data_IF_036359616585
#
_entry.id   IF_036359616585
#
_cell.length_a   1.000
_cell.length_b   1.000
_cell.length_c   1.000
_cell.angle_alpha   90.00
_cell.angle_beta   90.00
_cell.angle_gamma   90.00
#
_symmetry.space_group_name_H-M   'P 1'
#
loop_
_entity.id
_entity.type
_entity.pdbx_description
1 polymer ?
#
# COMPACT_ATOMS: atom_id res chain seq x y z
N UNK A 1 -14.75 18.64 -6.36
CA UNK A 1 -15.35 17.52 -4.85
C UNK A 1 -16.86 16.95 -5.18
N UNK A 2 -17.37 16.15 -5.11
CA UNK A 2 -18.93 16.20 -4.87
C UNK A 2 -19.45 16.37 -3.83
N UNK A 3 -20.28 17.80 -4.04
CA UNK A 3 -20.09 18.92 -2.61
C UNK A 3 -21.41 18.03 -1.79
N UNK A 4 -20.89 17.55 -0.56
CA UNK A 4 -21.66 16.87 0.23
C UNK A 4 -23.50 17.95 0.57
N UNK A 5 -24.02 16.67 0.72
CA UNK A 5 -25.51 17.35 1.11
C UNK A 5 -25.97 17.63 2.08
N UNK A 6 -26.96 18.43 2.31
CA UNK A 6 -27.21 19.08 3.26
C UNK A 6 -27.67 18.54 4.56
N UNK A 7 -28.52 16.87 4.51
CA UNK A 7 -28.08 16.16 5.44
C UNK A 7 -26.99 15.63 5.98
N UNK A 8 -26.00 15.04 5.04
CA UNK A 8 -24.49 14.66 5.54
C UNK A 8 -23.80 15.73 6.33
N UNK A 9 -24.03 17.43 6.20
CA UNK A 9 -23.72 18.26 6.72
C UNK A 9 -24.45 18.50 8.25
N UNK A 10 -25.81 18.14 8.17
CA UNK A 10 -26.57 18.06 9.43
C UNK A 10 -26.08 17.07 10.27
N UNK A 11 -25.93 15.69 9.77
CA UNK A 11 -25.49 14.76 10.66
C UNK A 11 -23.80 15.01 11.06
N UNK A 12 -23.28 15.48 10.63
CA UNK A 12 -22.20 15.61 10.92
C UNK A 12 -22.02 16.58 12.20
N UNK A 13 -22.59 17.60 12.12
CA UNK A 13 -22.73 18.50 13.05
C UNK A 13 -23.66 18.22 14.54
N UNK A 14 -24.52 17.05 14.24
CA UNK A 14 -24.93 16.06 15.51
C UNK A 14 -24.02 15.40 15.86
N UNK A 15 -23.58 14.49 14.74
CA UNK A 15 -22.31 13.74 15.76
C UNK A 15 -21.31 14.34 16.41
N UNK A 16 -20.62 15.33 15.96
CA UNK A 16 -19.60 16.31 17.14
C UNK A 16 -20.74 17.13 18.24
N UNK A 17 -21.81 17.35 17.77
CA UNK A 17 -22.48 17.56 19.41
C UNK A 17 -22.16 16.55 20.43
N UNK A 18 -23.08 15.21 19.81
CA UNK A 18 -23.02 13.84 20.82
C UNK A 18 -21.81 13.75 21.08
N UNK A 19 -20.95 13.81 20.30
CA UNK A 19 -19.51 13.23 21.18
C UNK A 19 -18.89 14.08 22.08
N UNK A 20 -19.04 15.54 21.91
CA UNK A 20 -18.58 16.61 22.75
C UNK A 20 -19.91 16.43 24.35
N UNK A 21 -21.18 16.24 24.01
CA UNK A 21 -21.54 16.09 25.50
C UNK A 21 -20.55 14.73 25.93
N UNK A 22 -20.88 13.59 25.37
CA UNK A 22 -20.44 12.22 25.34
C UNK A 22 -19.20 12.21 26.60
N UNK A 23 -17.90 13.03 26.07
CA UNK A 23 -16.79 13.55 26.16
C UNK A 23 -16.86 14.40 27.49
N UNK A 24 -18.22 15.17 28.08
CA UNK A 24 -18.27 16.19 29.03
C UNK A 24 -18.62 15.17 30.31
N UNK A 25 -19.93 14.69 29.76
CA UNK A 25 -20.59 13.35 30.75
C UNK A 25 -19.18 12.58 31.06
N UNK A 26 -18.90 11.95 30.43
CA UNK A 26 -17.70 10.96 30.74
C UNK A 26 -16.58 11.48 31.32
N UNK A 27 -15.79 12.50 31.45
CA UNK A 27 -14.92 13.33 32.14
C UNK A 27 -15.16 13.79 33.30
N UNK A 28 -16.27 13.65 33.81
CA UNK A 28 -17.22 14.35 34.97
C UNK A 28 -17.18 12.88 35.82
N UNK A 29 -17.20 11.75 35.46
CA UNK A 29 -16.88 10.53 35.91
C UNK A 29 -15.88 9.84 35.91
N UNK A 30 -14.63 10.02 35.43
CA UNK A 30 -13.11 9.73 35.66
C UNK A 30 -12.51 10.35 36.70
N UNK A 31 -11.67 9.22 37.46
CA UNK A 31 -11.12 10.08 38.21
C UNK A 31 -10.08 11.27 37.72
N UNK A 32 -9.41 12.23 38.46
CA UNK A 32 -9.27 13.38 38.27
C UNK A 32 -7.53 13.23 37.51
N UNK A 33 -7.08 12.25 37.27
CA UNK A 33 -5.56 11.75 36.67
C UNK A 33 -5.87 11.79 35.05
N UNK A 34 -7.21 11.34 34.76
CA UNK A 34 -7.58 10.71 33.71
C UNK A 34 -8.70 11.52 32.83
N UNK A 35 -8.78 12.00 31.60
CA UNK A 35 -9.18 12.55 30.80
C UNK A 35 -9.83 12.30 29.59
N UNK A 36 -10.96 12.32 28.34
CA UNK A 36 -11.52 11.84 27.56
C UNK A 36 -10.92 13.29 26.33
N UNK A 37 -10.07 13.09 25.55
CA UNK A 37 -9.68 14.53 24.63
C UNK A 37 -10.38 13.72 22.90
N UNK A 38 -11.03 15.18 23.04
CA UNK A 38 -11.31 15.06 21.37
C UNK A 38 -10.47 15.29 20.68
N UNK A 39 -9.89 14.65 19.01
CA UNK A 39 -8.88 14.31 18.39
C UNK A 39 -9.43 15.03 17.71
N UNK A 40 -10.30 14.65 17.03
CA UNK A 40 -10.51 15.20 16.05
C UNK A 40 -11.97 14.41 15.25
N UNK A 41 -12.60 14.98 13.65
CA UNK A 41 -13.59 14.33 12.86
C UNK A 41 -13.12 13.55 11.63
N UNK A 42 -13.43 12.68 11.14
CA UNK A 42 -12.98 11.67 10.08
C UNK A 42 -14.82 11.24 8.93
N UNK A 43 -14.53 12.34 8.28
CA UNK A 43 -15.85 11.78 7.00
C UNK A 43 -15.93 10.88 6.96
N UNK A 44 -14.33 10.28 6.44
CA UNK A 44 -15.04 8.84 5.74
C UNK A 44 -13.38 8.06 6.11
N UNK A 45 -14.39 7.05 6.69
CA UNK A 45 -12.63 5.74 7.38
C UNK A 45 -12.46 4.82 6.97
N UNK A 46 -11.37 4.00 6.56
CA UNK A 46 -11.22 2.67 6.20
C UNK A 46 -10.66 2.02 6.86
N UNK A 47 -10.76 0.60 7.42
CA UNK A 47 -10.18 -0.07 8.75
C UNK A 47 -9.91 -1.51 8.31
N UNK A 48 -8.46 -1.73 8.14
CA UNK A 48 -7.85 -2.79 7.80
C UNK A 48 -7.69 -4.13 8.94
N UNK A 49 -7.18 -3.87 10.20
CA UNK A 49 -6.67 -4.47 10.79
C UNK A 49 -6.15 -3.19 12.24
N UNK A 50 -5.86 -3.87 13.13
CA UNK A 50 -5.29 -3.14 14.81
C UNK A 50 -3.84 -2.46 14.09
N UNK A 51 -4.02 -1.05 14.02
CA UNK A 51 -2.81 -0.04 13.55
C UNK A 51 -3.02 0.06 12.15
N UNK A 52 -3.54 -0.43 11.10
CA UNK A 52 -3.96 -0.25 9.81
C UNK A 52 -5.05 0.15 9.49
N UNK A 53 -5.09 1.70 9.07
CA UNK A 53 -6.21 2.56 8.53
C UNK A 53 -5.87 3.23 7.95
N UNK A 54 -7.14 3.84 7.31
CA UNK A 54 -6.76 5.08 6.21
C UNK A 54 -8.03 6.44 6.47
N UNK A 55 -7.93 7.55 7.03
CA UNK A 55 -8.74 8.44 6.88
C UNK A 55 -8.81 9.48 6.07
N UNK A 56 -9.97 10.20 5.70
CA UNK A 56 -9.93 11.47 5.16
C UNK A 56 -10.13 12.68 5.92
N UNK A 57 -9.37 13.89 6.24
CA UNK A 57 -9.32 14.72 6.68
C UNK A 57 -9.67 16.21 5.47
N UNK A 58 -10.16 16.86 5.74
CA UNK A 58 -9.89 18.06 5.12
C UNK A 58 -9.53 17.88 3.90
N UNK A 59 -10.11 16.49 2.66
CA UNK A 59 -9.53 16.06 1.72
C UNK A 59 -8.07 15.62 1.29
N UNK A 60 -7.85 15.71 2.29
CA UNK A 60 -5.75 14.66 2.97
C UNK A 60 -6.29 13.28 3.39
N UNK A 61 -5.78 12.21 3.18
CA UNK A 61 -5.71 11.17 3.16
C UNK A 61 -4.68 10.97 4.35
N UNK A 62 -4.83 10.66 5.52
CA UNK A 62 -3.96 10.06 6.73
C UNK A 62 -4.08 8.85 6.68
N UNK A 63 -3.06 8.19 6.25
CA UNK A 63 -2.69 6.43 6.41
C UNK A 63 -2.02 6.00 7.27
N UNK A 64 -2.48 5.09 8.01
CA UNK A 64 -1.27 4.34 9.12
C UNK A 64 -1.00 2.82 8.87
N UNK A 65 0.46 2.63 9.17
CA UNK A 65 0.43 1.38 8.69
C UNK A 65 0.17 0.50 7.39
N UNK A 66 -0.27 1.07 6.66
CA UNK A 66 -0.45 0.96 5.04
C UNK A 66 0.88 1.20 4.35
N UNK A 67 0.65 0.30 3.61
CA UNK A 67 2.26 0.22 2.27
C UNK A 67 2.72 1.70 2.15
N UNK A 68 1.72 2.86 1.56
CA UNK A 68 1.82 4.23 1.25
C UNK A 68 3.19 4.57 1.93
N UNK A 69 3.43 4.35 3.12
CA UNK A 69 4.79 4.89 3.82
C UNK A 69 5.95 4.53 3.67
N UNK A 70 5.66 2.87 3.34
CA UNK A 70 7.15 1.81 3.87
C UNK A 70 8.23 1.99 2.50
N UNK A 71 9.23 2.31 2.78
CA UNK A 71 10.26 2.11 1.64
C UNK A 71 10.48 0.93 0.91
N UNK A 72 10.51 -0.01 1.36
CA UNK A 72 10.54 -1.21 1.08
C UNK A 72 9.84 -1.67 -0.08
N UNK A 73 8.62 -0.42 -0.10
CA UNK A 73 7.51 -0.90 -1.66
C UNK A 73 7.80 -0.30 -2.90
N UNK A 74 7.97 -0.76 -3.77
CA UNK A 74 7.94 -0.02 -5.18
C UNK A 74 7.30 1.15 -5.41
N UNK A 75 7.51 2.18 -5.84
CA UNK A 75 6.19 3.41 -6.15
C UNK A 75 5.27 2.96 -6.86
N UNK A 76 5.13 1.81 -7.80
CA UNK A 76 3.92 1.75 -8.87
C UNK A 76 2.62 1.79 -7.70
N UNK A 77 3.28 0.54 -6.64
CA UNK A 77 2.27 0.46 -5.45
C UNK A 77 1.99 1.15 -4.28
N UNK A 78 2.56 2.23 -3.87
CA UNK A 78 2.21 3.25 -3.41
C UNK A 78 1.01 3.68 -4.05
N UNK A 79 1.59 4.80 -5.47
CA UNK A 79 0.72 5.09 -6.14
C UNK A 79 -0.81 4.59 -6.55
N UNK A 80 -0.76 3.13 -6.59
CA UNK A 80 -1.93 2.60 -6.77
C UNK A 80 -3.29 2.27 -5.66
N UNK A 81 -1.87 2.12 -4.07
CA UNK A 81 -2.69 1.93 -3.01
C UNK A 81 -3.50 3.39 -2.96
N UNK A 82 -2.40 4.74 -3.14
CA UNK A 82 -2.85 5.97 -2.95
C UNK A 82 -4.41 6.45 -3.63
N UNK A 83 -4.36 5.71 -5.22
CA UNK A 83 -5.25 6.55 -5.84
C UNK A 83 -6.78 5.30 -5.93
N UNK A 84 -6.53 3.84 -5.13
CA UNK A 84 -7.54 3.10 -4.94
C UNK A 84 -7.93 3.96 -3.44
N UNK A 85 -7.49 4.47 -2.29
CA UNK A 85 -7.95 4.69 -1.12
C UNK A 85 -8.19 6.97 -1.36
N UNK A 86 -7.99 6.96 -3.11
CA UNK A 86 -8.85 8.10 -3.01
C UNK A 86 -10.32 7.89 -3.85
N UNK A 87 -10.22 7.00 -4.79
CA UNK A 87 -11.35 6.48 -4.92
C UNK A 87 -12.39 6.21 -3.99
N UNK A 88 -12.39 5.65 -3.09
CA UNK A 88 -13.19 4.78 -1.88
C UNK A 88 -13.46 6.62 -1.02
N UNK A 89 -11.98 6.88 -0.53
CA UNK A 89 -12.40 8.20 0.86
C UNK A 89 -12.88 9.59 -0.05
N UNK A 90 -12.34 9.76 -1.10
CA UNK A 90 -12.90 11.11 -1.48
C UNK A 90 -14.35 10.86 -2.56
N UNK A 91 -14.12 9.57 -3.16
CA UNK A 91 -15.54 9.70 -4.34
C UNK A 91 -16.22 8.65 -4.16
N UNK A 92 -16.62 7.87 -2.58
CA UNK A 92 -16.76 6.81 -2.28
C UNK A 92 -17.11 5.66 -3.59
N UNK A 93 -16.39 5.47 -4.44
CA UNK A 93 -16.77 4.64 -5.73
C UNK A 93 -15.53 3.31 -5.72
N UNK A 94 -15.84 2.24 -4.69
CA UNK A 94 -15.64 1.07 -5.56
C UNK A 94 -14.91 0.50 -6.72
N UNK A 95 -16.25 0.90 -7.53
CA UNK A 95 -16.10 0.50 -8.67
C UNK A 95 -15.19 1.12 -9.73
N UNK A 96 -14.74 2.54 -9.61
CA UNK A 96 -13.73 2.73 -9.80
C UNK A 96 -12.48 2.62 -9.17
N UNK A 97 -12.19 2.25 -8.01
CA UNK A 97 -10.99 1.57 -6.95
C UNK A 97 -11.06 0.37 -8.01
N UNK A 98 -11.46 -0.49 -8.13
CA UNK A 98 -11.22 -1.91 -8.88
C UNK A 98 -10.84 -1.73 -10.31
N UNK A 99 -11.53 -0.65 -11.11
CA UNK A 99 -11.00 -0.41 -12.27
C UNK A 99 -9.59 -0.05 -12.28
N UNK A 100 -9.24 0.98 -11.68
CA UNK A 100 -7.46 1.59 -11.00
C UNK A 100 -6.92 -0.02 -11.33
N UNK A 101 -6.97 -1.01 -10.32
CA UNK A 101 -6.18 -1.25 -9.85
C UNK A 101 -6.27 -2.69 -11.03
N UNK A 102 -7.64 -3.03 -11.88
CA UNK A 102 -6.86 -3.37 -13.46
C UNK A 102 -6.26 -2.92 -14.19
N UNK A 103 -6.31 -1.54 -14.40
CA UNK A 103 -5.56 -0.56 -15.19
C UNK A 103 -4.18 -0.94 -15.12
N UNK A 104 -3.38 -0.97 -13.89
CA UNK A 104 -2.02 -1.00 -13.49
C UNK A 104 -1.77 -2.36 -13.54
N UNK A 105 -2.87 -3.87 -12.98
CA UNK A 105 -2.45 -4.71 -13.40
C UNK A 105 -2.15 -5.19 -14.55
N UNK A 106 -2.86 -4.87 -15.73
CA UNK A 106 -2.57 -4.90 -17.03
C UNK A 106 -1.27 -4.03 -17.91
N UNK A 107 -1.07 -3.23 -17.12
CA UNK A 107 0.52 -2.25 -17.50
C UNK A 107 1.51 -3.25 -16.87
N UNK A 108 1.23 -3.82 -15.46
CA UNK A 108 2.60 -4.59 -15.08
C UNK A 108 2.61 -5.62 -15.50
N UNK A 109 1.59 -6.34 -16.56
CA UNK A 109 1.32 -7.80 -16.76
C UNK A 109 2.00 -7.51 -18.71
N UNK A 110 1.57 -5.80 -19.40
CA UNK A 110 2.18 -6.18 -20.46
C UNK A 110 3.74 -5.35 -20.54
N UNK A 111 3.93 -5.36 -19.58
CA UNK A 111 5.64 -4.43 -19.38
C UNK A 111 5.39 -2.67 -19.88
N UNK A 112 4.33 -2.07 -19.59
CA UNK A 112 4.61 -0.72 -19.97
C UNK A 112 4.50 -0.24 -18.98
N UNK A 113 5.90 -0.22 -17.99
CA UNK A 113 6.08 0.37 -17.01
C UNK A 113 7.20 1.07 -17.04
N UNK A 114 7.78 1.71 -16.70
CA UNK A 114 9.24 1.95 -16.50
C UNK A 114 9.80 1.72 -15.06
N UNK A 115 11.08 1.22 -15.52
CA UNK A 115 11.77 0.42 -13.95
C UNK A 115 12.07 1.47 -13.34
N UNK A 116 12.27 3.33 -12.99
CA UNK A 116 12.37 3.86 -11.71
C UNK A 116 10.37 3.39 -10.87
N UNK A 117 9.37 3.39 -11.27
CA UNK A 117 8.34 2.98 -10.96
C UNK A 117 8.57 1.81 -10.12
N UNK A 118 9.60 0.37 -10.24
CA UNK A 118 9.54 -0.52 -9.87
C UNK A 118 10.57 -0.82 -8.48
N UNK A 119 11.34 0.57 -8.56
CA UNK A 119 12.65 0.21 -7.54
C UNK A 119 12.29 0.01 -6.24
N UNK A 120 13.01 -0.54 -5.54
CA UNK A 120 12.69 -1.27 -4.03
C UNK A 120 13.94 -0.47 -3.39
N UNK A 121 13.40 -0.10 -2.33
CA UNK A 121 15.00 0.91 -1.32
C UNK A 121 14.57 0.00 0.29
N UNK A 122 15.54 -0.32 0.28
CA UNK A 122 16.09 -0.78 2.00
C UNK A 122 17.34 -0.53 2.14
N UNK A 123 17.43 -0.30 3.38
CA UNK A 123 18.22 0.32 4.39
C UNK A 123 19.20 -0.97 4.89
N UNK A 124 20.65 -0.96 4.48
CA UNK A 124 21.78 -1.93 5.13
C UNK A 124 21.58 -1.73 6.94
N UNK A 125 21.78 -2.35 7.41
CA UNK A 125 21.11 -1.91 9.13
C UNK A 125 22.24 -2.45 10.13
N UNK A 126 23.18 -3.59 9.11
CA UNK A 126 24.73 -3.68 9.64
C UNK A 126 25.77 -4.42 8.82
N UNK A 127 27.19 -4.34 8.83
CA UNK A 127 28.19 -5.01 8.02
C UNK A 127 27.34 -6.27 6.75
N UNK A 128 27.82 -6.13 5.72
CA UNK A 128 27.25 -7.14 4.98
C UNK A 128 27.74 -9.07 5.44
N UNK A 129 28.67 -8.79 5.81
CA UNK A 129 29.05 -9.84 6.72
C UNK A 129 28.59 -10.68 7.76
N UNK A 130 27.78 -9.81 8.44
CA UNK A 130 27.03 -9.91 9.56
C UNK A 130 25.81 -10.45 9.40
N UNK A 131 24.79 -10.84 8.08
CA UNK A 131 23.76 -10.69 7.79
C UNK A 131 23.62 -12.74 7.91
N UNK A 132 22.66 -13.17 8.76
CA UNK A 132 22.64 -14.65 8.84
C UNK A 132 21.88 -15.05 7.45
N UNK A 133 20.76 -13.87 7.17
CA UNK A 133 19.66 -14.26 6.09
C UNK A 133 19.91 -13.28 4.97
N UNK A 134 20.41 -13.67 3.83
CA UNK A 134 20.66 -13.43 2.72
C UNK A 134 19.24 -12.52 1.63
N UNK A 135 18.91 -11.61 2.07
CA UNK A 135 17.77 -10.71 1.48
C UNK A 135 17.93 -10.51 0.15
N UNK A 136 17.02 -9.89 -0.27
CA UNK A 136 17.46 -9.17 -1.85
C UNK A 136 18.34 -7.79 -1.92
N UNK A 137 18.25 -7.14 -0.84
CA UNK A 137 18.95 -5.79 -0.93
C UNK A 137 20.67 -6.30 -0.34
N UNK A 138 20.80 -7.45 0.45
CA UNK A 138 22.07 -7.84 0.95
C UNK A 138 22.76 -8.07 -0.29
N UNK A 139 21.75 -9.09 -1.41
CA UNK A 139 22.72 -9.75 -2.91
C UNK A 139 22.92 -8.39 -3.37
N UNK A 140 22.05 -7.42 -3.66
CA UNK A 140 21.89 -5.83 -4.55
C UNK A 140 23.59 -5.38 -4.22
N UNK A 141 23.30 -5.51 -2.41
CA UNK A 141 24.59 -4.71 -2.05
C UNK A 141 26.03 -5.22 -2.55
N UNK A 142 25.88 -6.36 -2.29
CA UNK A 142 27.24 -6.93 -2.59
C UNK A 142 27.77 -7.00 -4.06
N UNK A 143 26.84 -7.04 -4.87
CA UNK A 143 26.64 -6.92 -6.50
C UNK A 143 27.64 -5.66 -6.67
N UNK A 144 26.85 -4.27 -5.75
CA UNK A 144 27.20 -2.96 -5.80
C UNK A 144 29.09 -3.34 -4.82
N UNK A 145 29.21 -3.58 -3.82
CA UNK A 145 30.64 -4.14 -4.01
C UNK A 145 31.63 -4.87 -5.05
N UNK A 146 31.24 -5.74 -5.38
CA UNK A 146 31.68 -5.97 -6.42
C UNK A 146 32.05 -4.86 -8.12
N UNK A 147 31.04 -4.18 -8.11
CA UNK A 147 31.60 -2.63 -8.85
C UNK A 147 32.61 -1.64 -8.14
N UNK A 148 32.88 -2.16 -6.79
CA UNK A 148 33.79 -1.34 -6.15
C UNK A 148 33.12 -0.40 -5.25
N UNK A 149 31.50 -0.23 -5.40
CA UNK A 149 30.78 0.76 -4.28
C UNK A 149 31.11 0.19 -2.85
N UNK A 150 31.79 1.03 -2.00
CA UNK A 150 31.81 0.50 -0.69
C UNK A 150 30.78 0.87 -0.04
N UNK A 151 29.78 -0.41 0.44
CA UNK A 151 28.71 -0.46 1.26
C UNK A 151 29.06 -0.30 3.18
N UNK A 152 28.49 1.12 3.76
CA UNK A 152 28.42 0.44 5.10
C UNK A 152 26.78 0.88 5.78
N UNK A 153 26.75 0.23 7.13
CA UNK A 153 25.67 0.32 7.69
C UNK A 153 25.20 1.61 7.67
N UNK A 154 23.74 2.14 7.00
CA UNK A 154 22.94 2.97 6.85
C UNK A 154 22.69 3.31 5.39
N UNK A 155 23.50 2.84 4.46
CA UNK A 155 23.49 3.08 3.00
C UNK A 155 21.94 2.29 2.65
N UNK A 156 21.42 3.40 1.46
CA UNK A 156 20.25 2.92 0.75
C UNK A 156 20.43 2.46 -0.05
N UNK A 157 20.04 0.93 -0.29
CA UNK A 157 20.41 -0.24 -1.52
C UNK A 157 18.83 0.13 -2.35
N UNK A 158 18.89 1.01 -3.47
CA UNK A 158 17.85 0.89 -4.57
C UNK A 158 18.08 -0.43 -5.97
N UNK A 159 17.18 -1.34 -5.97
CA UNK A 159 17.29 -2.41 -6.26
C UNK A 159 16.27 -2.90 -6.83
N UNK A 160 15.88 -3.74 -8.25
CA UNK A 160 14.85 -4.02 -8.83
C UNK A 160 14.79 -5.80 -8.82
N UNK A 161 13.82 -6.14 -8.80
CA UNK A 161 13.52 -7.98 -9.30
C UNK A 161 13.80 -8.16 -10.85
N UNK A 162 14.36 -9.02 -10.95
CA UNK A 162 14.84 -9.46 -12.43
C UNK A 162 14.36 -10.51 -12.98
N UNK A 163 13.59 -10.92 -13.95
CA UNK A 163 13.19 -12.63 -14.60
C UNK A 163 14.57 -13.28 -14.45
N UNK A 164 14.05 -14.43 -14.07
CA UNK A 164 15.55 -15.42 -13.73
C UNK A 164 15.26 -16.94 -13.23
N UNK A 165 16.58 -17.61 -13.14
CA UNK A 165 16.25 -18.78 -11.88
C UNK A 165 16.82 -18.22 -10.69
N UNK A 166 16.23 -19.21 -9.66
CA UNK A 166 16.47 -19.26 -8.67
C UNK A 166 15.55 -18.18 -7.78
N UNK A 167 16.14 -18.04 -6.37
CA UNK A 167 15.23 -17.04 -5.55
C UNK A 167 14.82 -15.61 -5.41
N UNK A 168 14.13 -15.10 -5.05
CA UNK A 168 13.82 -13.84 -4.94
C UNK A 168 15.12 -13.12 -4.74
N UNK A 169 15.91 -13.20 -3.66
CA UNK A 169 17.29 -12.55 -3.53
C UNK A 169 18.22 -12.86 -5.05
N UNK A 170 18.53 -13.99 -5.63
CA UNK A 170 19.70 -14.23 -6.16
C UNK A 170 19.24 -13.30 -7.66
N UNK A 171 17.49 -12.91 -7.68
CA UNK A 171 17.38 -12.15 -9.21
C UNK A 171 17.44 -10.80 -8.64
N UNK A 172 18.04 -10.14 -7.38
CA UNK A 172 17.73 -8.74 -7.05
C UNK A 172 18.91 -8.01 -7.78
N UNK A 173 19.21 -6.97 -8.41
CA UNK A 173 19.80 -6.25 -9.63
C UNK A 173 19.87 -5.15 -8.58
N UNK A 174 20.78 -4.30 -8.15
CA UNK A 174 20.90 -2.92 -8.15
C UNK A 174 20.41 -2.27 -9.67
N UNK A 175 19.50 -0.93 -9.30
CA UNK A 175 18.85 -0.33 -10.27
C UNK A 175 19.73 0.19 -11.28
N UNK A 176 20.93 0.70 -11.04
CA UNK A 176 22.08 0.83 -11.69
C UNK A 176 22.67 0.58 -12.72
N UNK A 177 22.51 -0.67 -12.31
CA UNK A 177 23.02 -2.15 -13.26
C UNK A 177 22.15 -2.55 -13.99
N UNK A 178 20.60 -2.58 -13.79
CA UNK A 178 20.07 -3.00 -14.38
C UNK A 178 19.58 -2.90 -15.81
N UNK A 179 20.12 -1.73 -16.77
CA UNK A 179 19.90 -1.83 -17.65
C UNK A 179 19.72 -3.15 -18.43
N UNK A 180 18.98 -3.09 -19.37
CA UNK A 180 18.67 -4.48 -20.39
C UNK A 180 18.07 -5.24 -19.94
N UNK A 181 17.85 -5.38 -18.65
CA UNK A 181 17.22 -6.82 -17.77
C UNK A 181 15.78 -6.74 -17.58
N UNK A 182 15.10 -7.62 -17.98
CA UNK A 182 13.94 -8.18 -18.22
C UNK A 182 13.23 -8.60 -16.64
N UNK A 183 12.34 -7.24 -16.07
CA UNK A 183 11.84 -7.09 -15.02
C UNK A 183 11.31 -8.30 -14.83
N UNK A 184 11.03 -9.00 -13.31
CA UNK A 184 10.30 -10.10 -12.96
C UNK A 184 8.88 -9.51 -13.07
N UNK A 185 7.94 -9.57 -13.82
CA UNK A 185 6.18 -9.09 -13.78
C UNK A 185 5.53 -9.78 -12.64
N UNK A 186 5.64 -11.03 -12.23
CA UNK A 186 4.70 -12.19 -11.47
C UNK A 186 5.58 -11.57 -10.00
N UNK A 187 6.55 -11.23 -9.63
CA UNK A 187 6.95 -11.10 -8.34
C UNK A 187 6.08 -9.69 -8.04
N UNK A 188 6.34 -8.21 -9.08
CA UNK A 188 5.60 -7.20 -8.80
C UNK A 188 4.05 -7.56 -8.58
N UNK A 189 3.41 -8.35 -9.62
CA UNK A 189 1.99 -8.96 -9.48
C UNK A 189 1.92 -9.57 -7.65
N UNK A 190 2.52 -10.39 -8.09
CA UNK A 190 2.24 -11.42 -6.79
C UNK A 190 2.42 -11.23 -4.97
N UNK A 191 4.06 -10.64 -5.19
CA UNK A 191 4.05 -10.23 -3.77
C UNK A 191 4.67 -8.91 -3.45
N UNK A 192 4.30 -7.92 -4.27
CA UNK A 192 4.08 -6.60 -3.85
C UNK A 192 2.47 -5.85 -4.19
N UNK A 193 1.74 -6.17 -5.51
CA UNK A 193 0.51 -5.45 -5.97
C UNK A 193 -0.69 -5.71 -5.08
N UNK A 194 -0.95 -7.68 -5.16
CA UNK A 194 -1.85 -8.28 -4.50
C UNK A 194 -1.76 -7.85 -3.00
N UNK A 195 -0.65 -8.68 -2.49
CA UNK A 195 -0.24 -7.86 -1.01
C UNK A 195 -0.87 -6.74 -0.99
N UNK A 196 -0.56 -5.98 -1.36
CA UNK A 196 -0.62 -4.32 -0.70
C UNK A 196 -2.32 -3.73 -0.79
N UNK A 197 -3.14 -4.20 -1.86
CA UNK A 197 -4.11 -4.06 -2.29
C UNK A 197 -5.26 -4.74 -1.84
N UNK A 198 -5.06 -6.13 -2.13
CA UNK A 198 -6.06 -7.07 -1.09
C UNK A 198 -6.42 -6.81 0.27
N UNK A 199 -5.63 -6.09 1.10
CA UNK A 199 -5.33 -5.35 2.31
C UNK A 199 -6.74 -4.56 2.51
N UNK A 200 -6.88 -3.66 0.74
CA UNK A 200 -8.20 -3.03 1.09
C UNK A 200 -9.22 -3.48 0.55
N UNK A 201 -9.11 -4.32 -0.24
CA UNK A 201 -10.28 -5.29 -1.30
C UNK A 201 -10.83 -5.72 -0.46
N UNK A 202 -10.01 -7.05 0.07
CA UNK A 202 -10.93 -7.70 1.04
C UNK A 202 -12.30 -7.68 1.97
N UNK A 203 -11.84 -6.19 2.71
CA UNK A 203 -12.94 -5.72 3.41
C UNK A 203 -14.21 -5.12 2.52
N UNK A 204 -14.04 -5.12 0.91
CA UNK A 204 -15.01 -4.67 0.28
C UNK A 204 -15.78 -6.02 -0.34
N UNK A 205 -14.76 -6.92 0.17
CA UNK A 205 -15.70 -8.56 -0.54
C UNK A 205 -14.62 -9.48 -2.04
N UNK A 206 -13.92 -8.77 -1.95
CA UNK A 206 -13.01 -9.47 -3.13
C UNK A 206 -11.94 -10.25 -2.36
N UNK A 207 -11.88 -11.62 -2.99
CA UNK A 207 -10.75 -12.54 -2.34
C UNK A 207 -9.46 -12.45 -3.59
N UNK A 208 -8.29 -13.23 -2.92
CA UNK A 208 -7.06 -13.08 -3.55
C UNK A 208 -6.87 -13.58 -5.36
N UNK A 209 -8.33 -14.76 -5.06
CA UNK A 209 -8.14 -15.01 -6.37
C UNK A 209 -8.74 -14.10 -7.10
N UNK A 210 -9.61 -13.41 -6.39
CA UNK A 210 -10.63 -12.37 -7.53
C UNK A 210 -9.05 -11.24 -8.33
N UNK A 211 -8.08 -10.59 -7.46
CA UNK A 211 -7.62 -10.05 -7.90
C UNK A 211 -6.20 -10.71 -8.59
N UNK A 212 -5.80 -11.97 -8.75
CA UNK A 212 -5.53 -12.78 -9.42
C UNK A 212 -5.94 -13.27 -11.22
N UNK A 213 -7.39 -13.01 -10.89
CA UNK A 213 -8.34 -13.16 -12.11
C UNK A 213 -7.41 -12.10 -12.74
N UNK A 214 -7.84 -10.68 -12.35
CA UNK A 214 -7.97 -9.54 -12.65
C UNK A 214 -6.42 -9.32 -13.50
N UNK A 215 -5.29 -10.17 -12.71
CA UNK A 215 -3.75 -9.66 -13.35
C UNK A 215 -4.03 -10.76 -14.44
N UNK A 216 -4.67 -12.16 -14.67
CA UNK A 216 -4.43 -12.77 -15.56
C UNK A 216 -5.58 -12.16 -17.00
N UNK A 217 -6.14 -11.36 -16.33
CA UNK A 217 -7.83 -11.34 -17.63
C UNK A 217 -8.71 -11.64 -17.90
N UNK A 218 -8.65 -12.66 -16.99
CA UNK A 218 -9.63 -13.82 -16.72
C UNK A 218 -10.97 -12.87 -16.10
N UNK A 219 -11.87 -13.19 -17.00
CA UNK A 219 -13.32 -12.61 -16.08
C UNK A 219 -13.54 -13.67 -15.49
N UNK A 220 -13.97 -13.38 -14.07
CA UNK A 220 -14.42 -14.44 -12.59
C UNK A 220 -16.16 -14.27 -13.65
N UNK A 221 -16.62 -15.16 -14.25
CA UNK A 221 -18.04 -15.29 -14.00
C UNK A 221 -18.37 -16.02 -12.67
N UNK A 222 -18.64 -15.05 -11.61
CA UNK A 222 -19.27 -15.34 -10.77
C UNK A 222 -19.96 -16.23 -10.56
N UNK A 223 -20.23 -17.42 -9.66
CA UNK A 223 -21.72 -18.31 -9.96
C UNK A 223 -23.07 -17.81 -8.81
N UNK A 224 -23.02 -16.23 -9.15
CA UNK A 224 -24.15 -15.62 -8.93
C UNK A 224 -24.77 -14.64 -10.19
N UNK A 225 -24.19 -15.37 -11.55
CA UNK A 225 -25.18 -15.49 -12.73
C UNK A 225 -25.68 -16.94 -13.13
N UNK A 226 -25.61 -17.75 -12.31
CA UNK A 226 -26.86 -19.01 -12.14
C UNK A 226 -27.18 -18.71 -11.41
N UNK A 227 -28.11 -17.88 -10.59
CA UNK A 227 -29.51 -18.44 -9.34
C UNK A 227 -29.91 -17.03 -9.03
#
# INVERSE_FOLDING_TARGET
MPKETKEQLELEAEIKNQAQKFITDLNATLPEVMELEYEGFYRRGFFVSKKRYAVIEDGEIIAKGLELVRRDWAPIVKQTQKDVLKDILKEGNTTKAINTVKKVLKRLKTGKIEGKELIIHTQITKPLSEYKQIGPHVVAAKKMEEHGIKITKGTIIQYVIVKGKGSISQRAVPYDYSEGAEYDRDYYINNQMIPAIGRIMYSLGYTKQDLEDLAQGEKQTSLDAFF
#
